data_IF_860924822328
#
_entry.id   IF_860924822328
#
_cell.length_a   1.000
_cell.length_b   1.000
_cell.length_c   1.000
_cell.angle_alpha   90.00
_cell.angle_beta   90.00
_cell.angle_gamma   90.00
#
_symmetry.space_group_name_H-M   'P 1'
#
loop_
_entity.id
_entity.type
_entity.pdbx_description
1 polymer ?
#
# COMPACT_ATOMS: atom_id res chain seq x y z
N UNK A 1 21.67 -11.99 22.64
CA UNK A 1 20.52 -10.93 22.88
C UNK A 1 20.64 -10.45 21.29
N UNK A 2 21.73 -10.60 20.53
CA UNK A 2 21.48 -9.99 19.30
C UNK A 2 20.17 -11.46 18.38
N UNK A 3 20.15 -12.32 18.44
CA UNK A 3 18.78 -13.26 18.20
C UNK A 3 17.78 -12.68 18.37
N UNK A 4 17.74 -12.12 19.64
CA UNK A 4 16.45 -11.89 20.24
C UNK A 4 15.88 -10.65 19.52
N UNK A 5 16.99 -9.74 19.53
CA UNK A 5 16.87 -8.19 18.48
C UNK A 5 16.29 -8.88 17.34
N UNK A 6 17.09 -9.65 16.43
CA UNK A 6 16.24 -9.61 15.26
C UNK A 6 15.00 -10.13 14.89
N UNK A 7 15.01 -11.12 16.01
CA UNK A 7 13.82 -12.04 15.79
C UNK A 7 12.41 -10.76 16.24
N UNK A 8 12.86 -9.98 16.82
CA UNK A 8 11.94 -8.51 17.31
C UNK A 8 11.75 -8.04 16.16
N UNK A 9 12.87 -7.84 15.89
CA UNK A 9 12.38 -7.11 14.13
C UNK A 9 11.58 -7.22 13.35
N UNK A 10 11.89 -8.75 12.55
CA UNK A 10 11.23 -9.03 12.08
C UNK A 10 9.56 -9.26 12.71
N UNK A 11 9.08 -9.75 13.95
CA UNK A 11 7.85 -9.63 14.67
C UNK A 11 7.70 -8.54 14.28
N UNK A 12 8.09 -7.08 14.23
CA UNK A 12 7.33 -5.57 13.97
C UNK A 12 7.07 -5.44 12.34
N UNK A 13 7.76 -6.12 11.55
CA UNK A 13 7.42 -5.96 10.03
C UNK A 13 6.07 -7.18 10.30
N UNK A 14 6.30 -8.33 10.80
CA UNK A 14 4.72 -8.81 10.40
C UNK A 14 3.71 -9.13 11.29
N UNK A 15 4.17 -8.33 12.28
CA UNK A 15 2.93 -8.21 13.27
C UNK A 15 1.87 -7.46 12.70
N UNK A 16 1.97 -6.52 12.75
CA UNK A 16 0.47 -5.68 11.58
C UNK A 16 0.09 -6.50 10.72
N UNK A 17 0.87 -6.88 9.98
CA UNK A 17 -0.18 -8.28 8.93
C UNK A 17 -0.70 -9.23 9.29
N UNK A 18 -0.12 -9.54 10.63
CA UNK A 18 -1.34 -10.52 11.26
C UNK A 18 -2.35 -9.85 11.87
N UNK A 19 -2.58 -8.65 12.69
CA UNK A 19 -3.40 -8.26 13.01
C UNK A 19 -4.26 -7.99 12.58
N UNK A 20 -3.70 -7.50 11.63
CA UNK A 20 -5.02 -6.69 10.62
C UNK A 20 -5.67 -7.77 10.03
N UNK A 21 -5.30 -9.13 9.51
CA UNK A 21 -5.55 -10.63 8.82
C UNK A 21 -6.91 -11.34 10.06
N UNK A 22 -6.00 -10.79 10.78
CA UNK A 22 -7.22 -11.61 12.24
C UNK A 22 -8.36 -10.95 12.69
N UNK A 23 -7.79 -9.49 12.63
CA UNK A 23 -9.36 -8.29 13.29
C UNK A 23 -10.32 -8.21 12.15
N UNK A 24 -10.03 -8.65 10.67
CA UNK A 24 -10.69 -8.23 9.54
C UNK A 24 -11.12 -10.22 9.37
N UNK A 25 -10.92 -11.07 9.90
CA UNK A 25 -10.99 -12.32 9.54
C UNK A 25 -11.32 -13.11 8.43
N UNK A 26 -9.43 -12.20 7.76
CA UNK A 26 -9.52 -12.85 6.59
C UNK A 26 -9.05 -14.24 6.13
N UNK A 27 -9.72 -15.04 5.43
CA UNK A 27 -9.18 -16.31 4.65
C UNK A 27 -7.77 -16.01 3.73
N UNK A 28 -6.97 -16.36 4.02
CA UNK A 28 -5.16 -16.67 3.39
C UNK A 28 -5.76 -16.91 1.92
N UNK A 29 -6.49 -18.31 1.84
CA UNK A 29 -6.88 -19.03 0.57
C UNK A 29 -7.81 -18.02 -0.59
N UNK A 30 -8.61 -17.06 0.13
CA UNK A 30 -9.35 -16.19 -1.09
C UNK A 30 -8.63 -15.33 -1.42
N UNK A 31 -7.13 -14.59 -0.90
CA UNK A 31 -6.99 -13.59 -1.38
C UNK A 31 -5.32 -14.02 -2.34
N UNK A 32 -5.31 -15.52 -2.33
CA UNK A 32 -4.26 -16.24 -3.81
C UNK A 32 -4.10 -15.67 -4.85
N UNK A 33 -5.61 -15.21 -5.25
CA UNK A 33 -5.32 -14.79 -6.42
C UNK A 33 -5.23 -12.72 -6.80
N UNK A 34 -5.29 -12.09 -5.26
CA UNK A 34 -4.75 -10.86 -5.20
C UNK A 34 -3.28 -10.83 -4.92
N UNK A 35 -2.94 -11.29 -4.30
CA UNK A 35 -1.79 -11.56 -3.98
C UNK A 35 -0.75 -12.35 -5.26
N UNK A 36 -1.29 -13.09 -5.47
CA UNK A 36 -0.15 -13.69 -7.30
C UNK A 36 -0.47 -12.08 -8.06
N UNK A 37 -1.69 -11.24 -8.37
CA UNK A 37 -1.54 -9.76 -8.85
C UNK A 37 -0.62 -9.12 -8.46
N UNK A 38 -0.41 -8.45 -7.10
CA UNK A 38 0.45 -7.82 -6.44
C UNK A 38 1.77 -8.50 -6.49
N UNK A 39 1.95 -9.54 -6.93
CA UNK A 39 3.62 -10.10 -6.73
C UNK A 39 3.86 -9.83 -8.30
N UNK A 40 2.72 -10.13 -9.25
CA UNK A 40 3.16 -9.74 -10.44
C UNK A 40 3.70 -8.70 -10.74
N UNK A 41 2.15 -7.30 -10.46
CA UNK A 41 3.06 -5.90 -10.52
C UNK A 41 4.26 -5.57 -9.71
N UNK A 42 4.67 -6.13 -8.96
CA UNK A 42 5.95 -5.49 -8.05
C UNK A 42 7.14 -6.24 -8.65
N UNK A 43 7.01 -7.24 -9.37
CA UNK A 43 8.18 -8.12 -10.09
C UNK A 43 8.18 -7.37 -11.56
N UNK A 44 7.20 -6.67 -12.09
CA UNK A 44 7.05 -6.21 -13.26
C UNK A 44 7.64 -4.68 -12.99
N UNK A 45 7.11 -3.86 -12.06
CA UNK A 45 7.70 -3.01 -11.83
C UNK A 45 9.58 -2.64 -11.32
N UNK A 46 9.97 -3.69 -10.50
CA UNK A 46 10.95 -3.87 -10.31
C UNK A 46 12.08 -4.65 -11.42
N UNK A 47 11.44 -5.17 -12.84
CA UNK A 47 12.13 -5.53 -13.61
C UNK A 47 12.36 -4.26 -14.62
N UNK A 48 11.49 -3.44 -14.75
CA UNK A 48 11.52 -2.24 -15.41
C UNK A 48 12.44 -1.23 -14.75
N UNK A 49 12.36 -1.20 -13.56
CA UNK A 49 13.43 0.03 -12.71
C UNK A 49 15.09 -0.43 -12.72
N UNK A 50 14.95 -2.23 -12.72
CA UNK A 50 16.58 -2.79 -13.29
C UNK A 50 17.10 -2.61 -14.91
N UNK A 51 15.78 -3.02 -15.46
CA UNK A 51 16.33 -2.88 -17.14
C UNK A 51 16.59 -1.11 -17.65
N UNK A 52 15.93 -0.05 -16.78
CA UNK A 52 16.44 1.66 -16.34
C UNK A 52 17.99 1.55 -16.29
N UNK A 53 18.63 0.98 -15.25
CA UNK A 53 19.60 1.04 -14.43
C UNK A 53 21.32 1.07 -15.33
N UNK A 54 21.57 1.81 -15.30
CA UNK A 54 23.02 2.27 -16.59
C UNK A 54 23.65 3.64 -16.20
N UNK A 55 24.70 3.63 -16.87
CA UNK A 55 26.07 4.58 -16.33
C UNK A 55 25.36 6.04 -16.79
N UNK A 56 24.45 6.25 -17.86
CA UNK A 56 24.23 7.06 -18.18
C UNK A 56 23.29 8.18 -17.39
N UNK A 57 23.28 9.32 -17.06
CA UNK A 57 22.54 10.37 -16.77
C UNK A 57 20.92 10.39 -17.18
N UNK A 58 20.96 9.95 -18.54
CA UNK A 58 19.27 9.73 -19.34
C UNK A 58 19.04 8.54 -18.23
N UNK A 59 19.56 7.58 -18.32
CA UNK A 59 19.06 6.42 -17.80
C UNK A 59 18.65 6.79 -16.36
N UNK A 60 19.25 7.11 -15.71
CA UNK A 60 19.45 7.35 -14.35
C UNK A 60 17.73 8.35 -14.23
N UNK A 61 17.95 9.30 -14.80
CA UNK A 61 16.62 10.30 -15.09
C UNK A 61 15.44 9.36 -15.02
N UNK A 62 15.43 8.50 -16.32
CA UNK A 62 14.17 7.37 -16.62
C UNK A 62 13.50 6.98 -15.30
N UNK A 63 14.77 6.31 -15.04
CA UNK A 63 14.59 5.41 -13.86
C UNK A 63 14.39 5.78 -12.38
N UNK A 64 14.54 7.38 -11.84
CA UNK A 64 13.73 7.99 -11.26
C UNK A 64 12.24 8.55 -11.65
N UNK A 65 12.36 8.89 -12.62
CA UNK A 65 11.09 9.23 -13.12
C UNK A 65 10.36 8.33 -13.06
N UNK A 66 10.25 7.21 -13.56
CA UNK A 66 9.88 5.70 -13.13
C UNK A 66 9.19 5.11 -11.53
N UNK A 67 10.51 5.53 -10.89
CA UNK A 67 10.02 5.48 -8.93
C UNK A 67 9.08 6.29 -8.70
N UNK A 68 9.25 7.85 -9.29
CA UNK A 68 8.64 9.27 -8.45
C UNK A 68 7.46 9.49 -9.03
N UNK A 69 7.02 8.75 -10.12
CA UNK A 69 5.79 9.14 -10.82
C UNK A 69 5.29 7.25 -10.87
N UNK A 70 5.82 7.07 -11.97
CA UNK A 70 5.28 5.54 -12.78
C UNK A 70 4.65 4.42 -11.22
N UNK A 71 5.03 4.21 -10.87
CA UNK A 71 5.35 2.99 -9.38
C UNK A 71 4.14 3.84 -9.08
N UNK A 72 4.56 5.46 -8.12
CA UNK A 72 2.64 5.33 -7.45
C UNK A 72 1.61 5.64 -8.09
N UNK A 73 1.48 6.17 -9.24
CA UNK A 73 0.51 5.91 -10.22
C UNK A 73 0.08 4.71 -10.80
N UNK A 74 0.48 3.25 -11.10
CA UNK A 74 0.49 2.26 -11.11
C UNK A 74 -0.22 1.63 -9.96
N UNK A 75 0.19 1.86 -8.62
CA UNK A 75 -0.34 1.46 -7.41
C UNK A 75 -1.43 1.76 -6.89
N UNK A 76 -1.56 3.24 -7.17
CA UNK A 76 -3.18 3.49 -7.32
C UNK A 76 -4.25 2.96 -8.17
N UNK A 77 -3.92 3.20 -9.25
CA UNK A 77 -4.40 2.56 -10.42
C UNK A 77 -4.95 1.10 -9.98
N UNK A 78 -3.56 0.18 -10.12
CA UNK A 78 -4.03 -1.25 -9.44
C UNK A 78 -5.04 -0.96 -8.33
N UNK A 79 -4.92 -0.18 -6.87
CA UNK A 79 -5.54 -0.54 -5.86
C UNK A 79 -7.00 -0.14 -6.27
N UNK A 80 -7.47 0.84 -7.08
CA UNK A 80 -8.57 1.03 -7.56
C UNK A 80 -9.06 0.13 -8.65
N UNK A 81 -8.38 -0.12 -9.16
CA UNK A 81 -8.90 -1.80 -10.01
C UNK A 81 -9.38 -2.48 -9.41
N UNK A 82 -8.64 -2.95 -7.92
CA UNK A 82 -8.62 -4.23 -7.29
C UNK A 82 -9.84 -3.73 -6.57
N UNK A 83 -10.58 -2.53 -5.64
CA UNK A 83 -11.81 -2.09 -4.79
C UNK A 83 -12.75 -1.93 -5.65
N UNK A 84 -12.48 -1.37 -6.89
CA UNK A 84 -13.66 -0.36 -7.70
C UNK A 84 -14.10 -1.25 -8.96
N UNK A 85 -13.61 -2.14 -10.01
CA UNK A 85 -14.15 -2.54 -10.41
C UNK A 85 -14.70 -4.26 -9.85
N UNK A 86 -16.21 -4.21 -10.24
CA UNK A 86 -16.74 -5.19 -9.70
C UNK A 86 -16.48 -6.80 -10.75
N UNK A 87 -15.91 -6.46 -11.45
CA UNK A 87 -15.44 -7.83 -12.39
C UNK A 87 -14.13 -8.02 -11.82
N UNK A 88 -13.32 -7.30 -11.54
CA UNK A 88 -12.37 -7.50 -10.60
C UNK A 88 -12.39 -8.09 -9.02
N UNK A 89 -13.53 -7.11 -8.20
CA UNK A 89 -13.17 -7.79 -7.07
C UNK A 89 -14.09 -9.17 -6.69
N UNK A 90 -14.54 -9.60 -8.28
CA UNK A 90 -15.53 -10.99 -8.08
C UNK A 90 -13.80 -11.88 -8.54
N UNK A 91 -13.26 -11.68 -9.03
CA UNK A 91 -12.37 -12.40 -9.82
C UNK A 91 -11.50 -12.24 -8.81
N UNK A 92 -10.75 -11.55 -8.15
CA UNK A 92 -9.53 -10.90 -6.77
C UNK A 92 -10.16 -11.77 -5.57
N UNK A 93 -11.36 -12.20 -5.74
CA UNK A 93 -12.26 -12.69 -4.70
C UNK A 93 -12.03 -12.08 -3.59
N UNK A 94 -12.09 -10.07 -3.70
CA UNK A 94 -12.38 -9.48 -2.59
C UNK A 94 -13.24 -9.05 -1.64
N UNK A 95 -14.28 -9.35 -2.71
CA UNK A 95 -15.68 -9.34 -2.10
C UNK A 95 -16.64 -10.71 -1.59
N UNK A 96 -15.79 -11.46 -1.11
CA UNK A 96 -16.01 -12.91 -0.51
C UNK A 96 -17.00 -12.84 0.59
N UNK A 97 -17.62 -11.94 1.43
CA UNK A 97 -18.68 -12.55 2.25
C UNK A 97 -17.94 -11.62 4.02
N UNK A 98 -18.18 -10.65 4.12
CA UNK A 98 -18.24 -9.53 4.98
C UNK A 98 -16.54 -8.72 5.54
N UNK A 99 -15.92 -8.92 4.28
CA UNK A 99 -14.58 -9.14 4.52
C UNK A 99 -14.16 -7.38 3.76
N UNK A 100 -13.18 -6.76 5.01
CA UNK A 100 -13.05 -5.14 4.77
C UNK A 100 -11.91 -5.22 3.44
N UNK A 101 -12.68 -5.01 2.49
CA UNK A 101 -12.00 -4.89 0.81
C UNK A 101 -10.31 -4.21 1.05
N UNK A 102 -10.87 -3.05 1.44
CA UNK A 102 -9.37 -1.98 2.17
C UNK A 102 -8.59 -2.88 2.34
N UNK A 103 -8.71 -3.60 3.60
CA UNK A 103 -8.23 -4.21 4.46
C UNK A 103 -7.28 -5.47 3.78
N UNK A 104 -7.82 -6.20 3.02
CA UNK A 104 -7.41 -7.33 1.94
C UNK A 104 -6.18 -6.68 1.42
N UNK A 105 -6.80 -5.47 0.76
CA UNK A 105 -5.74 -5.21 -0.17
C UNK A 105 -4.41 -4.69 0.33
N UNK A 106 -5.10 -4.13 1.41
CA UNK A 106 -3.42 -3.65 2.41
C UNK A 106 -2.66 -4.49 2.68
N UNK A 107 -3.46 -5.38 3.71
CA UNK A 107 -2.97 -6.61 4.03
C UNK A 107 -2.21 -7.53 2.50
N UNK A 108 -2.62 -7.76 1.77
CA UNK A 108 -1.76 -8.79 0.25
C UNK A 108 -1.02 -7.79 -0.10
N UNK A 109 -1.02 -6.53 -0.15
CA UNK A 109 0.40 -5.78 -0.71
C UNK A 109 1.17 -5.57 0.25
N UNK A 110 0.94 -5.55 1.31
CA UNK A 110 2.63 -5.39 2.51
C UNK A 110 2.98 -6.93 2.74
N UNK A 111 2.49 -7.92 3.05
CA UNK A 111 2.78 -9.08 2.95
C UNK A 111 3.71 -9.73 1.85
N UNK A 112 3.16 -9.49 0.16
CA UNK A 112 3.99 -9.27 -0.70
C UNK A 112 5.34 -8.72 -0.88
N UNK A 113 5.09 -7.27 -0.66
CA UNK A 113 6.52 -6.12 -0.75
C UNK A 113 7.64 -7.02 1.07
N UNK A 114 6.79 -7.17 1.61
CA UNK A 114 7.45 -8.03 2.47
C UNK A 114 8.28 -9.25 2.50
N UNK A 115 7.80 -10.46 1.89
CA UNK A 115 7.80 -11.89 1.26
C UNK A 115 9.14 -11.14 0.12
N UNK A 116 8.55 -10.10 -0.97
CA UNK A 116 10.04 -10.00 -2.10
C UNK A 116 10.50 -9.71 -1.21
N UNK A 117 11.05 -8.30 -1.05
CA UNK A 117 12.16 -7.14 -1.17
C UNK A 117 12.69 -7.10 0.96
N UNK A 118 12.23 -7.74 1.66
CA UNK A 118 12.66 -7.71 3.49
C UNK A 118 12.99 -8.69 3.77
N UNK A 119 12.40 -9.68 3.20
CA UNK A 119 12.27 -11.37 4.40
C UNK A 119 13.66 -11.28 3.65
N UNK A 120 14.33 -11.69 2.21
CA UNK A 120 15.57 -12.11 1.87
C UNK A 120 16.77 -11.49 2.94
N UNK A 121 16.87 -10.09 3.02
CA UNK A 121 17.78 -9.03 3.47
C UNK A 121 17.64 -9.96 5.41
N UNK A 122 16.39 -10.05 5.72
CA UNK A 122 16.49 -10.52 7.27
C UNK A 122 17.03 -11.57 7.24
N UNK A 123 16.82 -12.72 6.89
CA UNK A 123 17.25 -13.78 6.27
C UNK A 123 18.61 -13.68 6.67
N UNK A 124 19.69 -13.07 5.52
CA UNK A 124 21.22 -12.96 5.58
C UNK A 124 21.88 -12.23 6.77
N UNK A 125 20.79 -11.87 7.64
CA UNK A 125 21.29 -11.13 8.91
C UNK A 125 21.29 -11.52 10.24
N UNK A 126 20.14 -12.45 10.40
CA UNK A 126 19.64 -13.05 11.13
C UNK A 126 20.46 -14.40 12.07
N UNK A 127 21.54 -14.83 11.47
CA UNK A 127 22.46 -15.53 12.07
C UNK A 127 23.46 -14.61 12.33
N UNK A 128 23.43 -13.00 12.30
CA UNK A 128 24.84 -12.41 12.36
C UNK A 128 24.65 -12.16 13.96
N UNK A 129 25.72 -11.89 14.52
CA UNK A 129 25.90 -10.73 15.89
C UNK A 129 26.22 -9.35 15.38
N UNK A 130 25.57 -9.22 16.19
CA UNK A 130 24.50 -8.14 16.37
C UNK A 130 23.37 -7.03 16.31
N UNK A 131 23.39 -5.59 16.26
CA UNK A 131 22.40 -4.99 16.28
C UNK A 131 22.31 -4.23 14.91
N UNK A 132 21.10 -4.69 13.89
CA UNK A 132 21.39 -4.56 12.33
C UNK A 132 20.56 -3.17 12.04
N UNK A 133 20.51 -1.94 11.99
CA UNK A 133 19.69 -0.50 11.95
C UNK A 133 18.92 -0.21 10.88
N UNK A 134 19.73 -1.32 9.61
CA UNK A 134 19.49 -0.74 8.40
C UNK A 134 17.64 -1.82 8.58
N UNK A 135 18.02 -3.05 9.05
CA UNK A 135 17.17 -4.07 9.79
C UNK A 135 15.97 -3.06 10.37
N UNK A 136 15.77 -2.54 11.55
CA UNK A 136 15.18 -1.88 12.35
C UNK A 136 14.28 -0.93 11.30
N UNK A 137 15.39 0.19 10.98
CA UNK A 137 14.58 1.00 9.65
C UNK A 137 13.48 0.49 8.77
N UNK A 138 14.32 -0.47 7.92
CA UNK A 138 12.96 -1.50 7.19
C UNK A 138 11.98 -2.11 7.54
N UNK A 139 11.78 -2.17 9.13
CA UNK A 139 10.65 -2.74 9.92
C UNK A 139 9.59 -1.51 9.87
N UNK A 140 10.31 -0.30 10.54
CA UNK A 140 9.32 0.95 10.84
C UNK A 140 9.27 1.23 8.80
N UNK A 141 9.80 1.11 7.96
CA UNK A 141 8.81 1.55 6.44
C UNK A 141 7.85 0.83 6.13
N UNK A 142 8.16 -0.67 6.73
CA UNK A 142 7.09 -2.19 6.40
C UNK A 142 5.71 -0.94 7.04
N UNK A 143 5.98 -0.72 8.65
CA UNK A 143 4.90 -0.12 8.82
C UNK A 143 4.32 0.64 9.29
N UNK A 144 4.95 1.74 8.17
CA UNK A 144 4.48 2.75 7.73
C UNK A 144 3.80 2.76 6.36
N UNK A 145 4.31 1.77 5.57
CA UNK A 145 3.73 1.66 4.20
C UNK A 145 2.46 0.43 4.86
N UNK A 146 2.57 -0.25 5.22
CA UNK A 146 0.99 -0.51 5.79
C UNK A 146 -0.42 0.30 6.19
N UNK A 147 0.57 1.14 7.05
CA UNK A 147 -0.85 2.03 7.31
C UNK A 147 -0.76 3.00 6.42
N UNK A 148 -0.31 3.26 5.28
CA UNK A 148 -0.34 4.02 4.25
C UNK A 148 -1.42 3.68 3.32
N UNK A 149 -1.20 2.50 2.91
CA UNK A 149 -1.88 1.35 2.07
C UNK A 149 -3.20 1.06 2.58
N UNK A 150 -3.38 0.79 3.94
CA UNK A 150 -4.73 0.83 4.30
C UNK A 150 -5.59 2.26 4.33
N UNK A 151 -5.23 3.38 4.69
CA UNK A 151 -5.98 4.85 4.64
C UNK A 151 -5.82 5.16 3.19
N UNK A 152 -5.00 4.77 2.29
CA UNK A 152 -5.01 4.81 0.61
C UNK A 152 -6.21 3.68 0.35
N UNK A 153 -6.17 3.09 0.35
CA UNK A 153 -7.05 1.51 0.30
C UNK A 153 -8.50 2.70 0.23
N UNK A 154 -8.51 2.90 1.79
CA UNK A 154 -9.89 3.40 2.11
C UNK A 154 -10.19 4.39 1.81
N UNK A 155 -9.38 5.34 1.30
CA UNK A 155 -9.69 6.56 0.48
C UNK A 155 -10.54 6.29 -0.79
N UNK A 156 -9.80 4.85 -1.56
CA UNK A 156 -9.99 5.17 -2.91
C UNK A 156 -11.44 4.09 -2.98
N UNK A 157 -10.99 3.36 -1.66
CA UNK A 157 -12.67 2.43 -1.72
C UNK A 157 -13.71 3.31 -1.88
N UNK A 158 -14.81 3.42 -2.52
CA UNK A 158 -15.68 4.46 -3.10
C UNK A 158 -16.87 4.27 -1.14
N UNK A 159 -17.58 5.48 -1.30
CA UNK A 159 -18.68 5.16 -0.27
C UNK A 159 -19.51 4.18 -0.60
N UNK A 160 -19.39 3.41 -1.01
CA UNK A 160 -20.84 2.29 -0.92
C UNK A 160 -21.18 1.60 0.31
N UNK A 161 -21.29 2.64 0.99
CA UNK A 161 -22.17 2.90 2.20
C UNK A 161 -22.78 3.86 2.66
N UNK A 162 -24.16 3.87 1.79
CA UNK A 162 -25.10 4.90 1.88
C UNK A 162 -26.49 4.28 1.38
N UNK A 163 -27.12 4.05 2.68
CA UNK A 163 -28.60 3.87 2.74
C UNK A 163 -29.28 3.22 1.78
N UNK A 164 -28.85 2.10 1.13
CA UNK A 164 -30.11 1.08 0.70
C UNK A 164 -31.71 1.67 1.52
N UNK A 165 -32.29 2.35 1.76
CA UNK A 165 -33.38 2.38 2.26
C UNK A 165 -34.18 3.80 2.65
N UNK A 166 -34.99 3.81 1.10
CA UNK A 166 -35.87 4.75 0.71
C UNK A 166 -35.36 5.67 -0.85
N UNK A 167 -36.63 5.61 -1.80
CA UNK A 167 -36.93 6.47 -2.59
C UNK A 167 -36.35 6.91 -4.06
N UNK A 168 -36.45 6.56 -5.42
CA UNK A 168 -37.06 7.51 -6.35
C UNK A 168 -36.24 9.04 -6.06
N UNK A 169 -35.66 8.61 -7.56
CA UNK A 169 -34.90 10.14 -7.78
C UNK A 169 -33.74 10.50 -7.34
N UNK A 170 -32.76 10.18 -8.28
CA UNK A 170 -32.08 11.65 -8.62
C UNK A 170 -30.76 11.37 -9.33
N UNK A 171 -30.96 11.47 -10.88
CA UNK A 171 -29.89 11.13 -11.17
C UNK A 171 -28.73 12.34 -10.92
N UNK A 172 -27.60 12.34 -10.04
CA UNK A 172 -26.65 13.15 -10.00
C UNK A 172 -25.38 13.52 -9.09
N UNK A 173 -25.08 12.33 -8.51
CA UNK A 173 -23.62 12.24 -7.71
C UNK A 173 -22.93 11.44 -7.84
N UNK A 174 -22.52 10.68 -9.02
CA UNK A 174 -21.55 9.89 -9.18
C UNK A 174 -19.96 10.07 -9.77
N UNK A 175 -19.68 11.19 -9.51
CA UNK A 175 -18.66 11.88 -9.73
C UNK A 175 -17.63 11.85 -8.71
N UNK A 176 -17.51 11.67 -7.29
CA UNK A 176 -16.68 12.60 -6.82
C UNK A 176 -15.65 11.22 -6.60
N UNK A 177 -16.42 9.64 -6.13
CA UNK A 177 -15.90 8.42 -6.19
C UNK A 177 -14.11 8.24 -7.14
N UNK A 178 -14.88 8.78 -8.56
CA UNK A 178 -14.21 8.32 -9.54
C UNK A 178 -12.23 8.59 -9.84
N UNK A 179 -12.54 9.91 -9.12
CA UNK A 179 -11.01 11.01 -8.92
C UNK A 179 -10.14 10.19 -7.53
N UNK A 180 -10.91 9.81 -6.41
CA UNK A 180 -9.62 10.17 -4.75
C UNK A 180 -8.44 8.71 -5.86
N UNK A 181 -8.64 7.97 -6.15
CA UNK A 181 -7.43 7.14 -6.82
C UNK A 181 -6.19 8.43 -7.19
N UNK A 182 -6.43 9.33 -8.27
CA UNK A 182 -5.64 10.29 -8.56
C UNK A 182 -5.21 11.17 -7.72
N UNK A 183 -6.08 11.75 -6.63
CA UNK A 183 -5.48 12.27 -5.57
C UNK A 183 -4.49 11.43 -4.59
N UNK A 184 -4.84 10.28 -3.98
CA UNK A 184 -3.62 9.35 -3.56
C UNK A 184 -2.13 9.19 -4.46
N UNK A 185 -2.64 9.03 -5.71
CA UNK A 185 -1.01 8.81 -6.83
C UNK A 185 -0.85 10.04 -6.46
N UNK A 186 -1.12 11.56 -6.41
CA UNK A 186 -0.46 12.75 -6.53
C UNK A 186 0.11 12.86 -5.16
N UNK A 187 -0.33 12.63 -3.96
CA UNK A 187 0.03 12.60 -2.54
C UNK A 187 1.19 11.52 -2.49
N UNK A 188 1.02 10.43 -2.88
CA UNK A 188 2.09 9.13 -3.15
C UNK A 188 3.82 9.45 -4.22
N UNK A 189 3.49 10.70 -5.29
CA UNK A 189 4.26 11.09 -6.32
C UNK A 189 4.78 12.12 -5.48
N UNK A 190 4.13 12.90 -4.65
CA UNK A 190 5.05 14.29 -4.02
C UNK A 190 5.78 13.25 -2.63
N UNK A 191 5.27 11.98 -1.70
CA UNK A 191 5.97 11.75 -0.75
C UNK A 191 7.14 11.30 -1.69
N UNK A 192 7.44 10.37 -2.63
CA UNK A 192 8.39 9.41 -3.70
C UNK A 192 9.11 10.29 -3.74
N UNK A 193 8.94 11.85 -4.28
CA UNK A 193 9.56 13.21 -4.72
C UNK A 193 10.53 13.73 -3.41
N UNK A 194 10.28 13.86 -2.40
CA UNK A 194 10.40 14.00 -1.01
C UNK A 194 11.49 13.21 -0.62
N UNK A 195 11.12 11.87 -0.31
CA UNK A 195 12.40 10.93 -0.32
C UNK A 195 12.94 11.13 -1.14
N UNK A 196 13.06 11.35 -2.42
CA UNK A 196 14.12 11.12 -3.37
C UNK A 196 15.20 12.20 -2.92
N UNK A 197 14.72 13.56 -2.57
CA UNK A 197 15.10 14.71 -2.02
C UNK A 197 15.66 14.70 -1.21
N UNK A 198 15.41 13.91 -0.03
CA UNK A 198 16.14 14.19 1.16
C UNK A 198 17.15 12.45 1.35
N UNK A 199 17.28 11.88 -0.08
CA UNK A 199 17.52 10.33 0.53
C UNK A 199 17.26 9.57 1.35
N UNK A 200 15.93 9.88 1.67
CA UNK A 200 15.48 8.84 2.73
C UNK A 200 14.02 8.72 2.92
N UNK A 201 14.06 7.70 2.54
CA UNK A 201 11.92 6.60 2.43
C UNK A 201 11.74 6.81 3.28
N UNK A 202 11.82 6.43 4.35
CA UNK A 202 11.50 6.78 5.82
C UNK A 202 10.53 8.19 6.04
N UNK A 203 10.71 9.56 5.55
CA UNK A 203 10.60 10.74 5.44
C UNK A 203 9.59 10.91 4.82
N UNK A 204 9.77 10.33 3.67
CA UNK A 204 8.68 10.48 2.13
C UNK A 204 7.70 9.40 2.79
N UNK A 205 8.12 8.46 3.12
CA UNK A 205 6.77 7.76 3.58
C UNK A 205 6.00 7.96 4.90
N UNK A 206 6.30 9.06 5.98
CA UNK A 206 5.59 9.37 6.67
C UNK A 206 4.63 10.29 6.17
N UNK A 207 5.35 11.49 5.60
CA UNK A 207 4.59 12.70 4.61
C UNK A 207 3.32 12.25 3.82
N UNK A 208 3.60 11.04 2.98
CA UNK A 208 2.67 10.22 2.11
C UNK A 208 1.72 9.80 3.10
N UNK A 209 1.91 9.56 4.21
CA UNK A 209 0.99 8.78 5.53
C UNK A 209 0.40 10.09 6.26
N UNK A 210 1.08 11.15 6.75
CA UNK A 210 0.50 12.23 7.37
C UNK A 210 -0.85 12.92 6.18
N UNK A 211 0.10 13.09 4.76
CA UNK A 211 -1.16 13.76 3.69
C UNK A 211 -2.41 12.82 3.50
N UNK A 212 -2.20 11.89 3.77
CA UNK A 212 -3.47 10.42 3.53
C UNK A 212 -4.22 10.80 4.86
N UNK A 213 -3.66 10.90 5.97
CA UNK A 213 -4.76 10.97 7.02
C UNK A 213 -5.37 12.47 6.76
N UNK A 214 -4.47 13.07 6.35
CA UNK A 214 -4.92 14.68 6.39
C UNK A 214 -6.05 14.87 5.27
N UNK A 215 -6.41 14.33 4.60
CA UNK A 215 -6.89 14.37 3.44
C UNK A 215 -8.28 13.45 3.70
N UNK A 216 -8.34 12.30 4.37
CA UNK A 216 -8.98 11.45 5.32
C UNK A 216 -9.59 12.52 6.53
N UNK A 217 -9.79 12.91 7.26
CA UNK A 217 -9.85 13.62 8.41
C UNK A 217 -10.62 14.93 7.49
N UNK A 218 -10.25 15.80 6.64
CA UNK A 218 -11.01 16.78 5.96
C UNK A 218 -12.05 16.23 4.82
N UNK A 219 -12.21 15.04 4.50
CA UNK A 219 -12.52 14.44 3.61
C UNK A 219 -14.43 13.96 4.86
N UNK A 220 -14.00 13.45 6.13
CA UNK A 220 -14.20 12.97 6.83
C UNK A 220 -15.47 14.15 7.74
N UNK A 221 -14.48 14.96 7.61
CA UNK A 221 -15.32 16.01 8.54
C UNK A 221 -16.21 16.46 7.35
N UNK A 222 -16.10 16.87 6.07
CA UNK A 222 -17.43 17.33 5.82
C UNK A 222 -18.44 16.41 5.42
N UNK A 223 -18.55 15.44 5.88
CA UNK A 223 -19.63 14.22 5.99
C UNK A 223 -20.17 13.84 7.16
N UNK A 224 -19.82 13.87 8.25
CA UNK A 224 -20.62 13.74 9.29
C UNK A 224 -20.42 12.20 9.83
N UNK A 225 -19.47 11.69 9.62
CA UNK A 225 -18.99 10.15 9.77
C UNK A 225 -18.21 9.96 11.23
N UNK A 226 -18.78 9.96 11.81
CA UNK A 226 -18.25 9.23 13.05
C UNK A 226 -16.85 8.71 13.24
N UNK A 227 -15.19 8.70 13.56
CA UNK A 227 -14.42 7.95 13.91
C UNK A 227 -14.57 6.75 14.32
#
# INVERSE_FOLDING_TARGET
MSLLCNISIYILMVLPIILLSRGYNMRPQRLLPLVAVIALSLIAQSTIITSLTGSGLFLNCLQQMFKVLAVPVMDAALIDFALNDPKARKSLQVMGGGDDASAAVAVAWTAVDVALYRWFNWYHVMGQPGFDEENLRSAVEAFVNIVSLLIAARLIEGRVQGNEHNSNKVNSTHNVSSGMWIWVAVVRVMGNGVAYFYGNNLIGSALNMVALLCIRCFLGSKTGAKI
#
